data_IF_237231178050
#
_entry.id   IF_237231178050
#
_cell.length_a   1.000
_cell.length_b   1.000
_cell.length_c   1.000
_cell.angle_alpha   90.00
_cell.angle_beta   90.00
_cell.angle_gamma   90.00
#
_symmetry.space_group_name_H-M   'P 1'
#
loop_
_entity.id
_entity.type
_entity.pdbx_description
1 polymer ?
#
# COMPACT_ATOMS: atom_id res chain seq x y z
N UNK A 1 -4.63 32.39 1.90
CA UNK A 1 -4.55 30.38 2.02
C UNK A 1 -5.45 30.25 3.36
N UNK A 2 -6.66 29.53 2.83
CA UNK A 2 -7.11 29.12 4.21
C UNK A 2 -6.61 28.19 5.03
N UNK A 3 -5.64 28.43 6.18
CA UNK A 3 -5.36 27.27 7.34
C UNK A 3 -6.67 26.42 7.97
N UNK A 4 -6.90 25.22 7.12
CA UNK A 4 -7.41 24.41 8.04
C UNK A 4 -7.22 23.88 9.40
N UNK A 5 -7.58 24.39 10.48
CA UNK A 5 -7.58 23.96 11.72
C UNK A 5 -8.03 22.85 12.13
N UNK A 6 -7.24 21.71 11.80
CA UNK A 6 -7.67 20.54 12.04
C UNK A 6 -7.50 20.31 13.79
N UNK A 7 -8.37 19.82 14.35
CA UNK A 7 -8.88 20.19 16.00
C UNK A 7 -8.69 18.44 16.42
N UNK A 8 -7.66 18.25 16.69
CA UNK A 8 -7.52 16.81 17.46
C UNK A 8 -8.60 16.54 18.82
N UNK A 9 -8.93 17.26 19.43
CA UNK A 9 -10.15 17.11 20.08
C UNK A 9 -11.53 18.16 20.03
N UNK A 10 -12.80 17.46 20.14
CA UNK A 10 -14.03 18.36 20.04
C UNK A 10 -15.05 17.23 21.17
N UNK A 11 -16.36 17.72 21.41
CA UNK A 11 -17.03 16.63 22.28
C UNK A 11 -18.02 16.56 21.07
N UNK A 12 -18.14 15.14 21.27
CA UNK A 12 -19.04 14.49 20.27
C UNK A 12 -19.99 13.62 21.10
N UNK A 13 -20.83 13.54 20.44
CA UNK A 13 -22.71 13.09 21.34
C UNK A 13 -22.72 12.81 22.89
N UNK A 14 -22.78 13.58 23.72
CA UNK A 14 -22.93 13.38 25.28
C UNK A 14 -21.61 13.91 26.07
N UNK A 15 -21.47 15.17 25.77
CA UNK A 15 -19.97 15.69 27.23
C UNK A 15 -18.70 14.62 26.99
N UNK A 16 -18.41 13.62 25.93
CA UNK A 16 -17.49 13.13 25.94
C UNK A 16 -16.21 13.68 24.75
N UNK A 17 -15.22 14.12 25.36
CA UNK A 17 -14.14 14.84 24.43
C UNK A 17 -13.16 13.07 23.79
N UNK A 18 -13.41 13.37 22.63
CA UNK A 18 -12.98 12.60 22.31
C UNK A 18 -11.17 13.03 21.22
N UNK A 19 -10.50 12.09 21.95
CA UNK A 19 -8.75 12.88 21.36
C UNK A 19 -8.15 11.68 20.66
N UNK A 20 -7.90 12.23 19.58
CA UNK A 20 -7.40 12.06 18.13
C UNK A 20 -5.76 11.55 18.53
N UNK A 21 -5.03 10.21 18.35
CA UNK A 21 -3.52 10.20 17.48
C UNK A 21 -2.77 11.12 16.90
N UNK A 22 -1.81 11.47 17.22
CA UNK A 22 -1.06 11.95 16.67
C UNK A 22 -1.17 11.63 14.75
N UNK A 23 -0.88 12.94 14.03
CA UNK A 23 -1.37 12.50 12.61
C UNK A 23 -2.98 12.67 12.13
N UNK A 24 -3.98 12.25 13.34
CA UNK A 24 -5.58 12.73 13.14
C UNK A 24 -5.61 13.52 13.51
N UNK A 25 -6.98 14.03 12.67
CA UNK A 25 -8.35 14.98 13.09
C UNK A 25 -9.64 14.29 13.08
N UNK A 26 -10.41 14.73 14.30
CA UNK A 26 -11.50 14.57 14.76
C UNK A 26 -12.64 15.26 13.62
N UNK A 27 -13.29 14.53 12.80
CA UNK A 27 -14.31 14.59 12.17
C UNK A 27 -15.55 14.94 13.29
N UNK A 28 -16.28 16.92 12.64
CA UNK A 28 -16.87 17.09 13.68
C UNK A 28 -18.62 16.42 13.50
N UNK A 29 -18.55 15.74 11.94
CA UNK A 29 -20.01 15.41 11.97
C UNK A 29 -20.16 14.14 12.12
N UNK A 30 -19.12 13.19 11.81
CA UNK A 30 -19.33 11.38 12.34
C UNK A 30 -18.55 11.55 13.89
N UNK A 31 -17.57 12.20 14.23
CA UNK A 31 -16.89 11.68 15.50
C UNK A 31 -16.62 10.76 15.48
N UNK A 32 -15.67 10.66 14.10
CA UNK A 32 -14.61 9.44 13.92
C UNK A 32 -13.31 10.15 13.80
N UNK A 33 -11.97 9.58 14.73
CA UNK A 33 -11.16 10.12 14.10
C UNK A 33 -10.46 9.88 12.52
N UNK A 34 -10.04 10.75 11.79
CA UNK A 34 -9.47 10.46 10.54
C UNK A 34 -8.50 10.76 10.30
N UNK A 35 -7.69 10.15 9.13
CA UNK A 35 -6.22 10.35 9.14
C UNK A 35 -5.66 12.16 8.44
N UNK A 36 -4.97 12.68 9.25
CA UNK A 36 -4.33 13.58 8.34
C UNK A 36 -3.21 13.56 7.84
N UNK A 37 -3.71 13.55 5.99
CA UNK A 37 -2.56 13.56 5.43
C UNK A 37 -1.94 14.90 4.65
N UNK A 38 -1.23 15.39 5.51
CA UNK A 38 -0.48 16.90 5.17
C UNK A 38 0.55 16.55 4.58
N UNK A 39 0.24 17.55 3.19
CA UNK A 39 1.31 17.75 1.87
C UNK A 39 2.13 16.39 1.17
N UNK A 40 1.06 15.61 1.42
CA UNK A 40 1.14 14.60 0.20
C UNK A 40 0.82 14.96 -1.40
N UNK A 41 2.14 15.22 -1.60
CA UNK A 41 2.30 14.80 -3.46
C UNK A 41 2.76 13.79 -3.51
N UNK A 42 1.52 13.13 -4.72
CA UNK A 42 1.95 11.93 -5.21
C UNK A 42 2.84 12.47 -6.50
N UNK A 43 3.62 11.27 -7.18
CA UNK A 43 3.83 11.29 -8.32
C UNK A 43 2.65 11.08 -9.60
N UNK A 44 2.86 11.61 -10.58
CA UNK A 44 1.04 11.62 -11.18
C UNK A 44 1.73 9.92 -12.30
N UNK A 45 1.05 9.07 -12.29
CA UNK A 45 -0.46 8.88 -12.22
C UNK A 45 -1.22 8.16 -10.63
N UNK A 46 -0.16 8.67 -9.80
CA UNK A 46 -0.53 7.95 -8.30
C UNK A 46 -1.20 9.01 -7.90
N UNK A 47 -2.19 8.72 -6.83
CA UNK A 47 -3.15 9.56 -6.27
C UNK A 47 -2.82 9.33 -4.64
N UNK A 48 -3.60 10.31 -3.53
CA UNK A 48 -3.27 10.02 -2.27
C UNK A 48 -4.40 9.45 -1.81
N UNK A 49 -4.18 7.97 -1.15
CA UNK A 49 -5.02 7.59 -0.33
C UNK A 49 -5.16 7.63 1.14
N UNK A 50 -6.30 8.45 1.17
CA UNK A 50 -6.86 9.42 2.47
C UNK A 50 -6.95 8.39 3.79
N UNK A 51 -7.30 7.37 3.69
CA UNK A 51 -7.57 5.98 4.48
C UNK A 51 -5.65 5.81 5.54
N UNK A 52 -4.80 5.60 4.36
CA UNK A 52 -3.56 5.26 4.98
C UNK A 52 -2.41 6.30 4.51
N UNK A 53 -2.85 7.49 4.26
CA UNK A 53 -1.72 8.40 3.42
C UNK A 53 -0.62 7.88 2.74
N UNK A 54 -0.77 7.14 2.09
CA UNK A 54 0.13 6.37 0.80
C UNK A 54 -0.45 6.80 -0.60
N UNK A 55 0.53 7.09 -1.30
CA UNK A 55 0.57 7.12 -2.63
C UNK A 55 0.02 5.60 -3.50
N UNK A 56 -1.22 5.61 -4.30
CA UNK A 56 -1.76 4.28 -4.87
C UNK A 56 -1.96 4.57 -6.23
N UNK A 57 -2.49 3.55 -6.85
CA UNK A 57 -3.28 3.95 -8.24
C UNK A 57 -4.83 4.16 -7.88
N UNK A 58 -5.38 4.63 -8.49
CA UNK A 58 -7.29 4.91 -8.18
C UNK A 58 -7.42 3.67 -8.76
N UNK A 59 -8.24 2.91 -8.01
CA UNK A 59 -9.12 1.40 -8.17
C UNK A 59 -9.37 1.19 -9.44
N UNK A 60 -8.60 0.79 -10.24
CA UNK A 60 -8.76 0.70 -11.50
C UNK A 60 -9.22 -1.31 -11.96
N UNK A 61 -10.37 -1.82 -12.45
CA UNK A 61 -10.50 -2.93 -12.55
C UNK A 61 -9.94 -3.21 -13.98
N UNK A 62 -8.74 -3.74 -13.78
CA UNK A 62 -8.34 -4.54 -15.07
C UNK A 62 -9.12 -6.01 -15.93
N UNK A 63 -9.42 -5.60 -17.17
CA UNK A 63 -9.83 -6.94 -17.90
C UNK A 63 -9.02 -8.25 -17.50
N UNK A 64 -9.85 -9.18 -18.15
CA UNK A 64 -9.08 -10.82 -17.93
C UNK A 64 -7.85 -10.63 -18.33
N UNK A 65 -6.86 -10.94 -17.69
CA UNK A 65 -5.88 -11.41 -18.25
C UNK A 65 -4.49 -10.39 -17.69
N UNK A 66 -4.82 -9.71 -17.56
CA UNK A 66 -4.51 -8.21 -17.30
C UNK A 66 -4.20 -7.82 -15.88
N UNK A 67 -3.01 -6.95 -15.14
CA UNK A 67 -3.29 -6.54 -13.82
C UNK A 67 -2.50 -4.95 -13.68
N UNK A 68 -3.20 -4.35 -12.69
CA UNK A 68 -2.88 -2.89 -12.63
C UNK A 68 -1.52 -2.95 -12.53
N UNK A 69 -0.26 -2.26 -13.16
CA UNK A 69 0.57 -2.03 -12.34
C UNK A 69 0.69 -0.89 -11.29
N UNK A 70 1.17 -1.19 -10.60
CA UNK A 70 1.10 -0.18 -9.34
C UNK A 70 1.58 1.12 -9.47
N UNK A 71 2.83 0.97 -10.34
CA UNK A 71 3.98 2.29 -10.42
C UNK A 71 3.17 3.13 -11.71
N UNK A 72 3.12 2.58 -12.96
CA UNK A 72 2.02 3.17 -13.73
C UNK A 72 0.87 3.80 -13.79
N UNK A 73 0.30 2.80 -13.00
CA UNK A 73 -1.88 2.84 -13.21
C UNK A 73 -2.11 2.13 -14.12
N UNK A 74 -1.31 1.38 -15.18
CA UNK A 74 -2.03 1.17 -16.59
C UNK A 74 -1.92 -0.08 -16.06
N UNK A 75 -3.25 -0.73 -16.77
CA UNK A 75 -3.96 -2.38 -16.96
C UNK A 75 -2.89 -2.87 -17.87
N UNK A 76 -1.57 -3.74 -17.36
CA UNK A 76 -0.73 -4.20 -18.86
C UNK A 76 -0.53 -5.91 -18.87
N UNK A 77 -0.59 -6.51 -19.66
CA UNK A 77 -0.35 -7.68 -20.16
C UNK A 77 -0.15 -8.74 -19.12
N UNK A 78 -0.38 -9.40 -18.48
CA UNK A 78 0.02 -10.66 -17.87
C UNK A 78 1.30 -11.54 -18.32
N UNK A 79 2.12 -11.41 -19.27
CA UNK A 79 2.72 -12.47 -20.40
C UNK A 79 3.62 -12.79 -19.17
N UNK A 80 3.48 -14.41 -19.28
CA UNK A 80 4.65 -15.38 -18.93
C UNK A 80 6.03 -14.88 -18.97
N UNK A 81 6.71 -14.52 -18.16
CA UNK A 81 7.79 -14.30 -17.94
C UNK A 81 9.29 -15.24 -17.64
N UNK A 82 10.25 -15.27 -18.70
CA UNK A 82 11.26 -15.84 -17.65
C UNK A 82 12.31 -15.13 -16.86
N UNK A 83 11.68 -15.86 -15.85
CA UNK A 83 12.84 -14.89 -14.37
C UNK A 83 13.92 -15.21 -14.77
N UNK A 84 14.73 -14.91 -14.38
CA UNK A 84 16.05 -15.10 -13.55
C UNK A 84 16.38 -15.81 -12.75
N UNK A 85 17.57 -16.62 -12.74
CA UNK A 85 17.84 -17.60 -11.59
C UNK A 85 16.48 -18.06 -10.47
N UNK A 86 16.46 -18.34 -9.18
CA UNK A 86 15.61 -18.94 -8.59
C UNK A 86 14.39 -18.73 -8.14
N UNK A 87 14.19 -17.27 -9.14
CA UNK A 87 12.25 -16.96 -9.06
C UNK A 87 11.48 -17.45 -10.64
N UNK A 88 10.27 -17.63 -10.29
CA UNK A 88 9.29 -17.95 -10.98
C UNK A 88 8.44 -17.35 -11.57
N UNK A 89 7.81 -17.13 -12.35
CA UNK A 89 6.57 -16.49 -12.93
C UNK A 89 5.55 -16.92 -12.01
N UNK A 90 4.75 -15.80 -11.24
CA UNK A 90 3.69 -16.04 -10.64
C UNK A 90 2.44 -15.43 -11.66
N UNK A 91 1.62 -15.65 -12.09
CA UNK A 91 0.13 -15.37 -12.85
C UNK A 91 -0.74 -14.82 -12.11
N UNK A 92 -0.56 -14.98 -11.19
CA UNK A 92 -1.82 -14.38 -10.10
C UNK A 92 -1.46 -12.54 -9.88
N UNK A 93 -0.21 -12.81 -9.51
CA UNK A 93 0.49 -11.40 -9.41
C UNK A 93 1.40 -10.78 -10.96
N UNK A 94 1.61 -11.43 -11.77
CA UNK A 94 2.14 -10.71 -12.96
C UNK A 94 3.79 -10.82 -12.50
N UNK A 95 4.56 -11.31 -11.55
CA UNK A 95 5.62 -11.05 -11.12
C UNK A 95 6.69 -12.34 -11.19
N UNK A 96 7.74 -11.97 -10.79
CA UNK A 96 8.94 -12.97 -10.63
C UNK A 96 9.20 -13.34 -9.51
N UNK A 97 8.49 -14.27 -8.44
CA UNK A 97 8.52 -14.14 -7.34
C UNK A 97 9.17 -15.46 -6.76
N UNK A 98 10.36 -15.19 -5.52
CA UNK A 98 11.14 -17.00 -5.11
C UNK A 98 9.80 -17.98 -4.93
N UNK A 99 10.21 -18.94 -5.99
CA UNK A 99 10.10 -20.25 -5.85
C UNK A 99 9.40 -20.48 -4.59
N UNK A 100 8.47 -21.09 -4.28
CA UNK A 100 7.52 -21.29 -3.22
C UNK A 100 8.49 -22.69 -2.68
N UNK A 101 9.57 -22.42 -1.91
CA UNK A 101 10.72 -23.40 -1.70
C UNK A 101 10.70 -24.18 -0.03
N UNK A 102 10.28 -24.86 -0.71
CA UNK A 102 10.40 -26.25 1.36
C UNK A 102 12.17 -26.37 1.23
N UNK A 103 13.25 -25.34 1.01
CA UNK A 103 14.24 -25.15 1.17
C UNK A 103 14.50 -25.20 2.54
N UNK A 104 14.75 -26.15 3.41
CA UNK A 104 15.83 -25.94 4.13
C UNK A 104 17.00 -25.46 3.98
N UNK A 105 17.10 -24.11 4.73
CA UNK A 105 18.63 -23.46 4.26
C UNK A 105 19.57 -24.12 5.05
N UNK A 106 21.20 -24.54 4.49
CA UNK A 106 22.19 -25.23 5.54
C UNK A 106 22.28 -24.71 6.96
N UNK A 107 22.76 -25.28 7.51
CA UNK A 107 22.59 -25.01 8.91
C UNK A 107 23.87 -23.58 8.90
N UNK A 108 23.46 -22.60 10.25
CA UNK A 108 23.84 -21.10 9.62
C UNK A 108 23.91 -20.16 8.54
N UNK A 109 22.57 -20.40 7.81
CA UNK A 109 22.49 -19.55 6.38
C UNK A 109 20.72 -19.59 6.92
N UNK A 110 20.76 -18.10 6.63
CA UNK A 110 18.68 -17.97 6.61
C UNK A 110 18.52 -17.32 5.46
N UNK A 111 17.11 -17.48 5.05
CA UNK A 111 16.61 -17.51 3.68
C UNK A 111 16.25 -16.02 3.19
N UNK A 112 16.96 -15.37 2.45
CA UNK A 112 16.76 -14.17 1.97
C UNK A 112 15.67 -13.93 0.82
N UNK A 113 14.35 -12.94 1.60
CA UNK A 113 13.40 -13.21 0.27
C UNK A 113 13.74 -12.45 -1.00
N UNK A 114 14.68 -11.59 -1.06
CA UNK A 114 14.45 -10.55 -1.96
C UNK A 114 15.87 -11.36 -2.85
N UNK A 115 16.62 -12.02 -2.84
CA UNK A 115 17.50 -12.29 -4.07
C UNK A 115 17.21 -13.97 -3.74
N UNK A 116 16.31 -14.71 -3.38
CA UNK A 116 16.13 -15.92 -3.10
C UNK A 116 17.09 -17.25 -2.98
N UNK A 117 17.78 -16.46 -2.56
CA UNK A 117 19.30 -17.62 -1.57
C UNK A 117 18.97 -17.58 -0.55
N UNK A 118 19.93 -18.60 -0.16
CA UNK A 118 20.12 -18.68 1.63
C UNK A 118 21.91 -18.08 1.84
N UNK A 119 21.69 -17.08 2.51
CA UNK A 119 22.63 -15.96 3.30
C UNK A 119 23.44 -16.37 4.69
#
# INVERSE_FOLDING_TARGET
MRVLTYKRTKRCGGNRQLLCQRGQYLNPRTCVCEPLCPYIRCRPPLVVNYKNCNCECEPLLCGPSVFLNPNTCTCELCVEQNCDGNFVWNSQSCQCECRPLRMICPFGSSWDPVTCQCT
#
